data_IF_609014053079
#
_entry.id   IF_609014053079
#
_cell.length_a   1.000
_cell.length_b   1.000
_cell.length_c   1.000
_cell.angle_alpha   90.00
_cell.angle_beta   90.00
_cell.angle_gamma   90.00
#
_symmetry.space_group_name_H-M   'P 1'
#
loop_
_entity.id
_entity.type
_entity.pdbx_description
1 polymer ?
#
# COMPACT_ATOMS: atom_id res chain seq x y z
N UNK A 1 -26.79 6.89 -61.98
CA UNK A 1 -25.16 6.49 -61.62
C UNK A 1 -25.04 7.27 -59.81
N UNK A 2 -24.91 5.66 -59.32
CA UNK A 2 -25.11 5.81 -57.91
C UNK A 2 -23.45 6.22 -57.23
N UNK A 3 -23.23 7.42 -57.15
CA UNK A 3 -22.14 7.94 -55.86
C UNK A 3 -22.13 7.28 -54.22
N UNK A 4 -21.09 6.32 -54.06
CA UNK A 4 -21.20 5.82 -53.26
C UNK A 4 -20.35 6.68 -52.05
N UNK A 5 -20.94 7.22 -51.06
CA UNK A 5 -20.14 7.97 -49.88
C UNK A 5 -19.56 7.15 -48.95
N UNK A 6 -18.08 6.78 -49.37
CA UNK A 6 -17.16 6.05 -47.96
C UNK A 6 -16.86 7.58 -46.77
N UNK A 7 -18.07 7.33 -45.70
CA UNK A 7 -17.60 8.06 -44.52
C UNK A 7 -16.66 7.05 -43.74
N UNK A 8 -15.63 7.44 -44.19
CA UNK A 8 -14.26 7.27 -43.27
C UNK A 8 -14.62 6.79 -41.44
N UNK A 9 -14.87 6.17 -40.74
CA UNK A 9 -15.20 6.50 -39.55
C UNK A 9 -14.13 5.75 -38.78
N UNK A 10 -13.23 6.52 -39.35
CA UNK A 10 -11.56 6.27 -38.13
C UNK A 10 -12.09 7.66 -36.89
N UNK A 11 -12.87 6.85 -36.14
CA UNK A 11 -12.81 7.79 -34.73
C UNK A 11 -11.61 7.55 -33.80
N UNK A 12 -10.61 8.20 -33.91
CA UNK A 12 -9.86 8.64 -32.79
C UNK A 12 -10.31 7.88 -31.77
N UNK A 13 -9.22 6.72 -31.88
CA UNK A 13 -8.74 6.26 -30.46
C UNK A 13 -8.21 7.13 -29.63
N UNK A 14 -8.45 8.19 -29.18
CA UNK A 14 -8.04 8.57 -27.91
C UNK A 14 -7.43 8.07 -27.03
N UNK A 15 -6.36 7.14 -27.07
CA UNK A 15 -5.78 6.86 -25.98
C UNK A 15 -5.54 8.06 -24.35
N UNK A 16 -6.68 7.17 -24.24
CA UNK A 16 -6.61 8.55 -22.34
C UNK A 16 -5.78 7.96 -21.94
N UNK A 17 -4.60 8.51 -21.77
CA UNK A 17 -3.07 7.66 -20.66
C UNK A 17 -4.08 8.34 -19.71
N UNK A 18 -4.42 6.85 -19.20
CA UNK A 18 -4.63 7.27 -17.05
C UNK A 18 -3.13 7.45 -16.65
N UNK A 19 -2.92 8.26 -16.55
CA UNK A 19 -1.88 8.80 -15.86
C UNK A 19 -1.62 8.84 -14.10
N UNK A 20 -1.75 7.66 -13.47
CA UNK A 20 -1.99 8.10 -11.68
C UNK A 20 -0.92 8.41 -11.59
N UNK A 21 -0.58 10.08 -11.33
CA UNK A 21 -0.04 10.49 -9.97
C UNK A 21 0.05 10.20 -8.79
N UNK A 22 1.50 9.26 -8.06
CA UNK A 22 1.17 9.33 -6.50
C UNK A 22 1.74 10.17 -5.73
N UNK A 23 1.41 11.35 -5.60
CA UNK A 23 2.38 12.39 -5.01
C UNK A 23 2.68 12.10 -3.65
N UNK A 24 2.58 11.31 -3.17
CA UNK A 24 2.51 10.72 -1.80
C UNK A 24 2.76 9.24 -1.52
N UNK A 25 2.89 8.46 -2.39
CA UNK A 25 3.70 7.66 -2.50
C UNK A 25 4.24 7.23 -3.46
N UNK A 26 5.30 6.16 -3.39
CA UNK A 26 6.19 5.68 -4.37
C UNK A 26 6.04 3.79 -4.44
N UNK A 27 5.75 3.12 -5.58
CA UNK A 27 5.70 1.79 -5.58
C UNK A 27 6.64 1.39 -6.75
N UNK A 28 8.16 0.84 -5.69
CA UNK A 28 8.92 -0.02 -6.41
C UNK A 28 8.89 -1.68 -6.58
N UNK A 29 9.20 -2.24 -7.55
CA UNK A 29 9.55 -3.43 -7.75
C UNK A 29 11.04 -4.40 -7.73
N UNK A 30 10.77 -5.45 -8.43
CA UNK A 30 11.96 -5.99 -8.67
C UNK A 30 12.86 -5.65 -9.39
N UNK A 31 12.25 -5.04 -10.41
CA UNK A 31 13.48 -4.39 -11.53
C UNK A 31 14.33 -3.50 -10.83
N UNK A 32 13.27 -1.81 -10.11
CA UNK A 32 13.95 -1.13 -9.64
C UNK A 32 15.28 -1.87 -8.83
N UNK A 33 15.14 -2.83 -7.74
CA UNK A 33 15.98 -3.19 -7.20
C UNK A 33 17.38 -4.31 -7.54
N UNK A 34 17.11 -4.06 -9.38
CA UNK A 34 18.24 -5.44 -10.31
C UNK A 34 19.76 -4.62 -10.24
N UNK A 35 19.19 -3.13 -10.05
CA UNK A 35 20.40 -2.35 -10.73
C UNK A 35 21.92 -2.30 -9.48
N UNK A 36 20.98 -2.66 -7.89
CA UNK A 36 21.77 -2.68 -6.32
C UNK A 36 21.02 -2.35 -5.46
N UNK A 37 21.14 -0.78 -5.80
CA UNK A 37 20.85 0.20 -5.00
C UNK A 37 19.74 1.35 -5.15
N UNK A 38 18.81 1.33 -4.11
CA UNK A 38 17.56 2.25 -4.50
C UNK A 38 17.31 3.53 -3.23
N UNK A 39 17.91 5.02 -3.65
CA UNK A 39 17.67 5.96 -2.24
C UNK A 39 16.50 6.08 -2.59
N UNK A 40 15.67 6.23 -1.30
CA UNK A 40 14.43 7.03 -0.89
C UNK A 40 15.26 8.66 -0.39
N UNK A 41 15.67 9.51 -1.21
CA UNK A 41 15.80 10.66 -1.14
C UNK A 41 14.95 11.78 -1.32
N UNK A 42 14.67 12.84 -0.10
CA UNK A 42 13.93 13.64 -0.16
C UNK A 42 12.59 13.46 0.11
N UNK A 43 11.70 12.01 -0.41
CA UNK A 43 10.41 11.55 -0.31
C UNK A 43 10.01 11.60 1.50
N UNK A 44 11.03 11.29 2.15
CA UNK A 44 11.05 10.76 3.82
C UNK A 44 11.13 12.23 4.25
N UNK A 45 11.28 12.81 3.68
CA UNK A 45 11.44 14.55 4.35
C UNK A 45 10.35 14.66 5.67
N UNK A 46 9.44 14.53 5.75
CA UNK A 46 8.44 14.46 6.69
C UNK A 46 7.70 12.82 7.32
N UNK A 47 8.85 12.19 7.41
CA UNK A 47 8.50 10.82 7.64
C UNK A 47 7.78 10.09 6.48
N UNK A 48 8.02 8.80 6.75
CA UNK A 48 7.50 7.85 5.58
C UNK A 48 7.17 6.41 6.70
N UNK A 49 6.51 5.66 5.67
CA UNK A 49 6.40 3.56 5.83
C UNK A 49 6.36 2.96 4.80
N UNK A 50 6.97 2.24 4.92
CA UNK A 50 7.65 0.90 3.82
C UNK A 50 6.89 0.16 3.93
N UNK A 51 6.17 -0.63 3.15
CA UNK A 51 5.13 -1.20 3.45
C UNK A 51 5.52 -2.62 2.11
N UNK A 52 5.29 -4.02 2.64
CA UNK A 52 6.25 -5.24 1.86
C UNK A 52 5.33 -6.27 1.42
N UNK A 53 5.21 -6.11 -0.17
CA UNK A 53 4.51 -7.79 -0.15
C UNK A 53 5.35 -8.56 -0.96
N UNK A 54 5.54 -9.64 -1.22
CA UNK A 54 5.69 -10.79 -2.10
C UNK A 54 5.23 -12.15 -1.53
N UNK A 55 5.12 -13.05 -2.61
CA UNK A 55 4.71 -14.30 -2.75
C UNK A 55 5.61 -15.37 -1.75
N UNK A 56 5.25 -16.38 -1.42
CA UNK A 56 6.00 -17.39 -0.68
C UNK A 56 7.62 -17.80 -1.19
N UNK A 57 7.06 -17.61 -2.59
CA UNK A 57 8.41 -18.25 -3.49
C UNK A 57 9.71 -16.89 -4.04
N UNK A 58 9.37 -16.08 -3.26
CA UNK A 58 10.41 -15.18 -3.30
C UNK A 58 11.72 -14.26 -2.03
N UNK A 59 10.57 -15.51 -0.71
CA UNK A 59 11.30 -15.68 0.97
C UNK A 59 12.28 -15.26 1.12
N UNK A 60 13.51 -15.98 0.14
CA UNK A 60 15.27 -16.23 0.04
C UNK A 60 15.17 -14.63 -0.41
N UNK A 61 14.91 -13.93 -1.46
CA UNK A 61 14.89 -13.13 -2.18
C UNK A 61 15.06 -11.77 -1.12
N UNK A 62 13.95 -11.60 -0.50
CA UNK A 62 13.78 -10.63 0.36
C UNK A 62 14.27 -10.61 1.68
N UNK A 63 14.65 -12.14 1.84
CA UNK A 63 15.76 -11.49 3.19
C UNK A 63 17.13 -11.18 2.96
N UNK A 64 17.40 -11.42 1.58
CA UNK A 64 18.90 -10.43 1.10
C UNK A 64 18.94 -9.13 0.38
N UNK A 65 17.23 -8.61 0.46
CA UNK A 65 17.14 -6.65 0.29
C UNK A 65 16.95 -6.27 1.90
N UNK A 66 17.85 -5.63 2.24
CA UNK A 66 17.82 -4.88 3.57
C UNK A 66 17.87 -3.33 2.70
N UNK A 67 17.12 -2.58 3.92
CA UNK A 67 16.76 -1.54 3.78
C UNK A 67 17.65 -0.82 5.22
N UNK A 68 18.11 0.61 4.66
CA UNK A 68 19.50 0.87 5.35
C UNK A 68 19.00 2.66 5.79
N UNK A 69 18.30 2.53 7.05
CA UNK A 69 18.13 4.07 7.40
C UNK A 69 19.23 4.63 7.67
N UNK A 70 19.59 5.39 6.82
CA UNK A 70 21.27 6.08 6.82
C UNK A 70 21.43 7.16 8.15
N UNK A 71 20.78 7.26 8.80
CA UNK A 71 20.82 8.18 10.21
C UNK A 71 20.34 7.33 11.26
N UNK A 72 20.66 5.58 11.14
CA UNK A 72 20.78 4.94 12.51
C UNK A 72 21.39 3.73 11.94
N UNK A 73 21.79 3.19 13.47
CA UNK A 73 22.26 1.63 13.30
C UNK A 73 20.93 0.61 12.37
N UNK A 74 19.68 1.02 12.33
CA UNK A 74 18.36 -0.37 12.13
C UNK A 74 18.72 -0.42 11.16
N UNK A 75 18.61 -1.74 10.46
CA UNK A 75 18.93 -2.19 9.47
C UNK A 75 17.55 -2.84 9.42
N UNK A 76 16.73 -3.26 8.41
CA UNK A 76 15.95 -4.42 8.58
C UNK A 76 15.48 -4.79 6.81
N UNK A 77 15.58 -6.27 6.94
CA UNK A 77 15.31 -6.89 5.58
C UNK A 77 14.19 -6.70 5.41
N UNK A 78 13.52 -7.02 4.05
CA UNK A 78 12.51 -6.78 3.30
C UNK A 78 11.22 -7.67 3.90
N UNK A 79 11.94 -9.08 4.19
CA UNK A 79 11.33 -10.21 5.38
C UNK A 79 11.02 -9.59 6.22
N UNK A 80 11.38 -9.77 7.14
CA UNK A 80 11.16 -8.74 8.11
C UNK A 80 10.34 -7.98 8.32
N UNK A 81 10.51 -6.48 7.92
CA UNK A 81 9.09 -5.47 7.74
C UNK A 81 8.16 -6.14 7.18
N UNK A 82 7.98 -7.31 6.28
CA UNK A 82 7.01 -7.51 6.23
C UNK A 82 5.95 -8.76 7.02
N UNK A 83 6.57 -8.97 8.33
CA UNK A 83 6.43 -9.89 9.13
C UNK A 83 5.76 -8.64 10.12
N UNK A 84 6.31 -7.96 10.22
CA UNK A 84 5.61 -6.81 11.68
C UNK A 84 4.09 -6.72 11.86
N UNK A 85 3.64 -7.42 13.03
CA UNK A 85 2.29 -7.00 12.96
C UNK A 85 1.64 -6.43 14.48
N UNK A 86 2.67 -5.46 14.17
CA UNK A 86 2.24 -4.33 15.62
C UNK A 86 1.01 -3.87 15.79
N UNK A 87 1.03 -2.96 15.03
CA UNK A 87 -0.86 -2.31 15.09
C UNK A 87 -1.05 -1.83 13.72
N UNK A 88 -0.30 -2.15 12.77
CA UNK A 88 -0.90 -2.22 11.17
C UNK A 88 -1.28 -3.91 10.65
N UNK A 89 -2.46 -3.86 9.85
CA UNK A 89 -2.24 -5.66 9.63
C UNK A 89 -1.17 -6.17 8.43
N UNK A 90 -0.66 -5.14 7.82
CA UNK A 90 0.18 -5.38 6.51
C UNK A 90 1.77 -5.31 7.17
N UNK A 91 1.77 -4.71 8.41
CA UNK A 91 2.94 -3.86 8.99
C UNK A 91 3.59 -3.19 7.95
N UNK A 92 4.54 -2.05 8.78
CA UNK A 92 5.44 -1.41 8.00
C UNK A 92 7.01 -1.01 8.57
N UNK A 93 7.87 -0.77 8.20
CA UNK A 93 8.84 -0.16 8.56
C UNK A 93 8.75 1.88 9.01
N UNK A 94 8.91 2.07 9.50
CA UNK A 94 8.92 3.43 9.90
C UNK A 94 10.39 4.47 9.41
N UNK A 95 10.31 5.15 8.53
CA UNK A 95 11.76 6.06 8.45
C UNK A 95 11.01 7.18 8.74
N UNK A 96 12.02 7.81 9.80
CA UNK A 96 11.54 9.42 10.51
C UNK A 96 12.24 10.02 9.51
N UNK A 97 11.48 11.74 9.95
CA UNK A 97 11.34 12.74 9.33
C UNK A 97 12.78 13.33 9.06
N UNK A 98 13.43 13.98 8.31
CA UNK A 98 14.34 14.43 7.68
C UNK A 98 15.65 13.38 7.56
N UNK A 99 15.37 11.80 7.29
CA UNK A 99 16.47 10.55 7.30
C UNK A 99 15.69 10.03 5.79
N UNK A 100 17.05 9.67 5.73
CA UNK A 100 17.38 8.92 3.91
C UNK A 100 17.29 7.63 4.38
N UNK A 101 16.91 6.70 3.50
CA UNK A 101 16.71 5.51 3.43
C UNK A 101 17.54 4.78 1.90
N UNK A 102 17.97 3.61 2.05
CA UNK A 102 18.30 3.26 0.96
C UNK A 102 18.24 1.45 1.12
N UNK A 103 17.81 1.21 -0.08
CA UNK A 103 17.57 -0.09 -0.35
C UNK A 103 18.09 -0.60 -1.11
N UNK A 104 19.13 -2.44 -0.51
CA UNK A 104 20.19 -2.58 -0.78
C UNK A 104 20.05 -3.73 -1.13
N UNK A 105 20.12 -4.51 -2.59
CA UNK A 105 20.17 -5.79 -3.10
C UNK A 105 20.97 -6.56 -3.06
N UNK A 106 21.65 -7.61 -1.57
CA UNK A 106 22.54 -8.63 -1.98
C UNK A 106 22.41 -9.81 -2.67
N UNK A 107 21.31 -10.05 -3.16
CA UNK A 107 21.70 -11.49 -4.10
C UNK A 107 23.14 -11.39 -4.96
N UNK A 108 23.15 -12.79 -5.37
CA UNK A 108 24.18 -12.90 -6.20
C UNK A 108 23.91 -12.47 -7.38
N UNK A 109 24.59 -11.42 -8.37
CA UNK A 109 24.57 -11.22 -9.68
C UNK A 109 22.88 -10.43 -9.48
N UNK A 110 22.45 -9.53 -8.49
CA UNK A 110 21.44 -9.19 -8.25
C UNK A 110 20.21 -9.73 -8.63
N UNK A 111 19.99 -11.05 -8.65
CA UNK A 111 18.85 -12.11 -9.14
C UNK A 111 18.06 -11.80 -7.80
N UNK A 112 16.80 -11.48 -7.90
CA UNK A 112 15.43 -11.04 -7.52
C UNK A 112 14.12 -11.79 -7.53
N UNK A 113 13.09 -12.42 -6.96
CA UNK A 113 11.64 -12.57 -7.15
C UNK A 113 10.93 -11.58 -7.45
N UNK A 114 9.30 -11.97 -7.75
CA UNK A 114 8.58 -11.16 -7.30
C UNK A 114 8.21 -10.39 -5.81
N UNK A 115 8.51 -8.85 -5.95
CA UNK A 115 8.59 -8.31 -4.87
C UNK A 115 8.03 -7.03 -5.13
N UNK A 116 6.66 -6.35 -4.33
CA UNK A 116 6.56 -5.01 -4.25
C UNK A 116 6.71 -4.33 -3.09
N UNK A 117 7.23 -3.09 -3.02
CA UNK A 117 8.04 -1.87 -2.26
C UNK A 117 7.04 -0.47 -1.86
N UNK A 118 6.13 -0.45 -1.20
CA UNK A 118 5.24 0.58 -1.45
C UNK A 118 5.67 1.45 -0.09
N UNK A 119 6.46 2.72 -0.74
CA UNK A 119 6.53 3.59 0.74
C UNK A 119 5.79 5.12 0.33
N UNK A 120 4.83 5.33 1.68
CA UNK A 120 3.96 6.25 1.44
C UNK A 120 4.59 7.10 2.55
N UNK A 121 4.14 8.29 2.48
CA UNK A 121 4.69 9.35 3.37
C UNK A 121 3.61 9.70 4.33
N UNK A 122 4.04 10.42 5.49
CA UNK A 122 2.99 10.27 6.86
C UNK A 122 1.79 11.38 6.85
N UNK A 123 2.22 12.01 5.85
CA UNK A 123 1.24 13.51 5.42
C UNK A 123 0.20 12.92 4.43
N UNK A 124 -0.01 11.46 4.17
CA UNK A 124 -1.36 10.45 3.56
C UNK A 124 -2.58 10.65 4.77
N UNK A 125 -1.69 10.18 6.19
CA UNK A 125 -2.85 9.27 6.92
C UNK A 125 -3.08 10.44 8.15
N UNK A 126 -2.84 11.53 8.07
CA UNK A 126 -3.80 12.92 8.28
C UNK A 126 -5.12 12.53 8.34
N UNK A 127 -5.36 12.39 6.84
CA UNK A 127 -6.77 12.40 6.32
C UNK A 127 -7.54 11.78 6.64
N UNK A 128 -7.06 10.44 7.30
CA UNK A 128 -8.35 9.18 6.98
C UNK A 128 -9.12 9.02 8.36
N UNK A 129 -8.51 10.38 9.42
CA UNK A 129 -9.35 10.29 10.74
C UNK A 129 -10.62 11.32 10.70
N UNK A 130 -10.13 12.16 9.93
CA UNK A 130 -10.87 13.13 9.29
C UNK A 130 -12.94 12.45 8.74
N UNK A 131 -12.45 11.36 8.32
CA UNK A 131 -13.84 10.69 7.62
C UNK A 131 -14.87 9.77 8.48
N UNK A 132 -14.17 9.31 9.37
CA UNK A 132 -15.06 8.46 10.24
C UNK A 132 -15.84 9.29 11.00
N UNK A 133 -16.10 10.63 11.60
CA UNK A 133 -16.26 11.38 12.31
C UNK A 133 -17.77 11.98 11.68
N UNK A 134 -17.90 12.02 10.25
CA UNK A 134 -19.11 12.95 9.73
C UNK A 134 -20.65 11.52 9.37
N UNK A 135 -20.06 10.62 9.58
CA UNK A 135 -21.30 9.54 9.55
C UNK A 135 -22.24 9.36 10.57
N UNK A 136 -21.82 10.24 11.66
CA UNK A 136 -22.36 10.35 13.18
C UNK A 136 -23.30 11.03 13.71
N UNK A 137 -23.48 12.19 12.79
CA UNK A 137 -24.35 12.63 13.58
C UNK A 137 -25.55 13.50 11.94
N UNK A 138 -26.70 12.56 11.80
CA UNK A 138 -27.84 12.69 11.26
C UNK A 138 -28.69 13.00 12.72
N UNK A 139 -29.00 14.29 12.39
CA UNK A 139 -30.24 14.62 13.67
C UNK A 139 -31.76 13.52 13.14
N UNK A 140 -31.66 13.05 14.41
CA UNK A 140 -32.34 12.00 15.24
C UNK A 140 -33.94 12.60 15.49
N UNK A 141 -34.29 13.71 14.67
CA UNK A 141 -35.53 14.25 14.62
C UNK A 141 -36.87 14.16 13.30
N UNK A 142 -36.99 12.82 13.39
CA UNK A 142 -38.36 12.46 13.39
C UNK A 142 -38.72 11.52 13.20
N UNK A 143 -39.83 12.14 14.33
CA UNK A 143 -40.46 10.99 15.04
C UNK A 143 -41.77 10.71 14.00
N UNK A 144 -42.01 9.20 14.08
CA UNK A 144 -43.50 8.34 14.68
C UNK A 144 -43.23 7.01 14.80
N UNK A 145 -43.50 6.75 15.57
CA UNK A 145 -44.71 5.28 15.49
C UNK A 145 -44.59 4.11 14.23
N UNK A 146 -43.94 2.79 14.63
CA UNK A 146 -44.85 1.86 15.25
C UNK A 146 -43.62 0.61 15.75
N UNK A 147 -44.37 -0.16 16.84
CA UNK A 147 -44.43 -1.80 16.35
C UNK A 147 -43.47 -2.64 16.79
N UNK A 148 -42.57 -2.93 17.80
CA UNK A 148 -43.09 -4.85 18.16
C UNK A 148 -41.81 -5.36 17.59
N UNK A 149 -41.10 -5.59 19.01
CA UNK A 149 -39.95 -7.55 19.29
C UNK A 149 -39.90 -8.05 18.49
N UNK A 150 -38.71 -8.34 18.21
CA UNK A 150 -38.61 -9.66 19.02
C UNK A 150 -36.59 -9.59 18.85
N UNK A 151 -36.50 -10.08 20.68
CA UNK A 151 -35.28 -10.78 20.87
C UNK A 151 -35.02 -11.71 20.63
N UNK A 152 -33.88 -12.45 19.96
CA UNK A 152 -33.07 -13.72 19.83
C UNK A 152 -31.56 -13.08 20.18
N UNK A 153 -31.26 -13.85 21.45
CA UNK A 153 -30.25 -14.04 21.77
C UNK A 153 -29.40 -15.30 21.06
N UNK A 154 -28.02 -14.63 20.64
CA UNK A 154 -27.31 -15.92 20.08
C UNK A 154 -26.43 -16.24 20.58
N UNK A 155 -25.85 -17.51 21.53
CA UNK A 155 -25.19 -17.74 22.32
C UNK A 155 -23.56 -18.62 21.75
N UNK A 156 -22.52 -18.16 21.62
CA UNK A 156 -21.19 -18.55 20.85
C UNK A 156 -20.80 -20.08 21.90
N UNK A 157 -21.41 -21.31 21.38
CA UNK A 157 -20.95 -22.40 21.52
C UNK A 157 -19.47 -22.91 21.27
N UNK A 158 -18.54 -22.52 22.22
CA UNK A 158 -17.13 -23.72 22.23
C UNK A 158 -17.41 -24.83 21.69
N UNK A 159 -16.66 -25.23 20.77
CA UNK A 159 -16.22 -26.36 20.35
C UNK A 159 -14.41 -26.32 20.03
N UNK A 160 -13.89 -27.31 21.65
CA UNK A 160 -12.47 -28.22 21.54
C UNK A 160 -12.74 -29.16 20.43
N UNK A 161 -11.47 -30.15 20.71
CA UNK A 161 -11.17 -30.75 19.58
C UNK A 161 -10.91 -31.04 18.47
N UNK A 162 -9.66 -31.15 18.52
CA UNK A 162 -8.57 -32.37 17.97
C UNK A 162 -7.29 -31.17 17.65
#
# INVERSE_FOLDING_TARGET
MSARLFIGLAALLQTTIALTEFNQSTLYDQFDLTEGEVLIADFCDIGCRIYVSFPDSSIDFAKKIVVQNNNSDDNSTLYDISRWTNTDPMGYYRIEAGTEATMVNTNEDGMMGPIAIWVVRDDTLSNEQTITTIERELPSDATNDAESTRTTSYSPNSQTDM
#
